data_IF_730470011864
#
_entry.id   IF_730470011864
#
_cell.length_a   1.000
_cell.length_b   1.000
_cell.length_c   1.000
_cell.angle_alpha   90.00
_cell.angle_beta   90.00
_cell.angle_gamma   90.00
#
_symmetry.space_group_name_H-M   'P 1'
#
loop_
_entity.id
_entity.type
_entity.pdbx_description
1 polymer ?
#
# COMPACT_ATOMS: atom_id res chain seq x y z
N UNK A 1 12.49 13.17 -19.15
CA UNK A 1 13.80 12.65 -18.52
C UNK A 1 13.02 11.55 -17.19
N UNK A 2 13.06 10.28 -17.30
CA UNK A 2 12.54 9.36 -16.33
C UNK A 2 12.99 9.94 -15.02
N UNK A 3 12.01 10.21 -13.68
CA UNK A 3 12.59 10.62 -12.48
C UNK A 3 12.80 9.44 -11.75
N UNK A 4 13.56 9.03 -11.27
CA UNK A 4 14.26 8.56 -10.00
C UNK A 4 14.19 8.24 -9.41
N UNK A 5 13.65 8.34 -8.22
CA UNK A 5 13.55 8.88 -6.73
C UNK A 5 13.77 7.32 -5.48
N UNK A 6 15.45 7.53 -4.90
CA UNK A 6 15.55 6.85 -3.81
C UNK A 6 16.03 7.24 -2.61
N UNK A 7 14.74 6.96 -1.30
CA UNK A 7 15.08 7.44 -0.27
C UNK A 7 15.16 6.53 0.54
N UNK A 8 16.04 7.05 1.94
CA UNK A 8 16.18 6.42 2.77
C UNK A 8 16.24 6.99 4.20
N UNK A 9 15.26 6.96 4.97
CA UNK A 9 15.06 7.38 5.96
C UNK A 9 15.63 6.75 7.11
N UNK A 10 15.65 7.05 8.37
CA UNK A 10 16.35 7.03 9.74
C UNK A 10 15.93 7.54 11.04
N UNK A 11 14.75 7.26 12.00
CA UNK A 11 14.33 7.74 12.68
C UNK A 11 14.26 7.21 14.06
N UNK A 12 15.20 7.81 14.93
CA UNK A 12 15.51 8.00 16.45
C UNK A 12 14.71 8.12 17.39
N UNK A 13 14.54 7.85 18.44
CA UNK A 13 14.65 8.44 19.66
C UNK A 13 14.89 7.43 20.75
N UNK A 14 15.55 8.75 21.60
CA UNK A 14 15.87 7.82 22.99
C UNK A 14 15.46 8.00 24.38
N UNK A 15 15.24 6.65 24.89
CA UNK A 15 14.24 6.64 26.26
C UNK A 15 15.46 8.02 27.62
N UNK A 16 14.19 8.97 28.41
CA UNK A 16 15.18 9.30 29.12
C UNK A 16 14.73 10.81 28.06
N UNK A 17 15.35 11.29 27.11
CA UNK A 17 14.75 12.27 26.65
C UNK A 17 13.63 12.88 26.30
N UNK A 18 13.62 14.42 26.52
CA UNK A 18 12.28 15.11 26.32
C UNK A 18 11.02 14.36 26.97
N UNK A 19 11.31 13.38 28.36
CA UNK A 19 10.33 12.59 28.83
C UNK A 19 9.80 10.73 28.15
N UNK A 20 10.38 11.27 26.71
CA UNK A 20 10.21 9.65 26.49
C UNK A 20 10.95 8.16 26.90
N UNK A 21 9.94 7.29 27.05
CA UNK A 21 9.52 6.53 27.52
C UNK A 21 10.32 5.25 27.02
N UNK A 22 10.79 5.32 25.51
CA UNK A 22 11.20 4.43 24.81
C UNK A 22 12.37 4.32 24.32
N UNK A 23 13.16 3.46 23.58
CA UNK A 23 14.36 3.81 22.73
C UNK A 23 13.54 3.16 21.62
N UNK A 24 13.22 3.76 20.51
CA UNK A 24 12.95 3.53 19.05
C UNK A 24 14.10 4.01 17.95
N UNK A 25 14.20 2.56 16.94
CA UNK A 25 14.92 2.86 15.96
C UNK A 25 14.20 2.33 14.89
N UNK A 26 14.00 2.95 13.88
CA UNK A 26 13.47 2.67 12.94
C UNK A 26 13.96 2.98 11.56
N UNK A 27 14.26 2.28 10.36
CA UNK A 27 14.67 2.53 9.41
C UNK A 27 13.44 2.01 7.98
N UNK A 28 13.99 3.09 7.13
CA UNK A 28 13.09 2.73 5.27
C UNK A 28 13.85 3.16 4.95
N UNK A 29 13.66 2.29 3.27
CA UNK A 29 13.87 2.37 2.22
C UNK A 29 13.47 2.35 1.56
N UNK A 30 12.87 3.58 0.56
CA UNK A 30 11.80 3.44 -0.59
C UNK A 30 13.23 3.78 -2.20
N UNK A 31 12.03 3.14 -2.68
CA UNK A 31 12.08 2.89 -4.11
C UNK A 31 11.28 3.18 -4.88
N UNK A 32 11.24 4.98 -6.53
CA UNK A 32 10.51 4.91 -7.07
C UNK A 32 10.63 5.21 -8.25
N UNK A 33 10.00 4.43 -9.69
CA UNK A 33 10.22 4.58 -10.86
C UNK A 33 9.28 4.50 -11.71
N UNK A 34 9.34 5.25 -12.78
CA UNK A 34 8.63 4.88 -13.84
C UNK A 34 8.98 4.32 -14.99
N UNK A 35 8.95 3.66 -15.38
CA UNK A 35 8.71 2.88 -16.80
C UNK A 35 8.11 3.36 -17.77
N UNK A 36 8.87 3.68 -19.45
CA UNK A 36 8.22 4.11 -20.53
C UNK A 36 8.26 2.58 -21.34
N UNK A 37 6.94 2.05 -21.73
CA UNK A 37 6.91 0.92 -22.49
C UNK A 37 6.60 1.80 -24.02
N UNK A 38 6.55 2.87 -24.45
CA UNK A 38 6.78 3.70 -25.93
C UNK A 38 4.86 3.84 -26.14
N UNK A 39 4.58 2.77 -26.94
CA UNK A 39 3.07 2.85 -27.79
C UNK A 39 2.40 2.05 -26.74
N UNK A 40 2.55 1.21 -25.58
CA UNK A 40 2.55 0.48 -24.59
C UNK A 40 1.82 1.02 -23.03
N UNK A 41 2.05 2.53 -23.50
CA UNK A 41 2.13 2.77 -21.88
C UNK A 41 3.14 3.22 -21.15
N UNK A 42 2.86 3.32 -19.61
CA UNK A 42 4.22 3.35 -18.59
C UNK A 42 3.49 2.74 -17.50
N UNK A 43 4.62 2.32 -16.45
CA UNK A 43 4.53 1.39 -15.19
C UNK A 43 4.79 3.02 -14.40
N UNK A 44 4.25 2.79 -13.33
CA UNK A 44 4.77 3.64 -11.96
C UNK A 44 5.29 2.47 -10.81
N UNK A 45 6.68 2.59 -10.76
CA UNK A 45 6.49 1.50 -9.59
C UNK A 45 7.28 1.92 -8.23
N UNK A 46 6.71 1.22 -7.23
CA UNK A 46 7.03 1.56 -5.82
C UNK A 46 7.33 0.52 -4.76
N UNK A 47 8.40 1.04 -4.11
CA UNK A 47 8.77 -0.51 -3.74
C UNK A 47 9.72 0.42 -2.08
N UNK A 48 8.80 -0.03 -0.99
CA UNK A 48 9.04 0.32 0.36
C UNK A 48 9.74 -0.95 1.11
N UNK A 49 10.91 -0.94 1.82
CA UNK A 49 10.86 -2.05 3.06
C UNK A 49 11.33 -1.13 4.34
N UNK A 50 10.96 -1.30 5.00
CA UNK A 50 10.96 -0.83 6.83
C UNK A 50 11.22 -1.85 8.08
N UNK A 51 11.76 -1.15 8.39
CA UNK A 51 12.26 -2.55 10.17
C UNK A 51 12.35 -1.66 11.67
N UNK A 52 11.56 -1.84 12.26
CA UNK A 52 11.44 -1.80 13.71
C UNK A 52 13.06 -1.96 14.74
N UNK A 53 13.77 -1.64 15.07
CA UNK A 53 14.93 -2.56 15.81
C UNK A 53 15.34 -2.99 16.99
N UNK A 54 14.10 -2.02 17.89
CA UNK A 54 14.03 -2.17 19.26
C UNK A 54 12.84 -2.61 19.87
N UNK A 55 12.86 -3.03 20.98
CA UNK A 55 11.18 -3.26 21.80
C UNK A 55 10.39 -2.21 21.63
N UNK A 56 9.47 -2.13 21.12
CA UNK A 56 8.34 -1.21 21.46
C UNK A 56 6.87 -1.58 21.28
N UNK A 57 5.90 -0.34 21.81
CA UNK A 57 4.41 -1.05 22.10
C UNK A 57 3.50 -1.00 20.77
N UNK A 58 3.12 -1.37 20.88
CA UNK A 58 2.11 -1.46 19.14
C UNK A 58 2.01 -0.47 18.52
N UNK A 59 1.76 0.77 19.26
CA UNK A 59 1.55 2.70 18.63
C UNK A 59 2.14 2.71 18.12
N UNK A 60 4.02 2.04 18.06
CA UNK A 60 5.27 2.44 17.27
C UNK A 60 5.91 1.78 16.34
N UNK A 61 4.57 -0.02 15.92
CA UNK A 61 5.56 -0.34 14.88
C UNK A 61 5.00 -0.13 13.71
N UNK A 62 5.10 -0.89 12.73
CA UNK A 62 4.58 -0.16 10.95
C UNK A 62 2.90 -1.06 11.14
N UNK A 63 2.13 0.16 11.12
CA UNK A 63 0.75 -0.15 10.36
C UNK A 63 0.84 0.10 9.33
N UNK A 64 0.25 -0.65 8.77
CA UNK A 64 0.12 -0.20 6.87
C UNK A 64 -0.81 0.79 6.90
N UNK A 65 -0.97 1.56 5.54
CA UNK A 65 -1.92 2.69 5.50
C UNK A 65 -3.03 1.98 4.95
N UNK A 66 -3.68 1.99 5.86
CA UNK A 66 -5.53 1.09 5.24
C UNK A 66 -6.53 2.46 5.06
N UNK A 67 -6.98 2.31 3.35
CA UNK A 67 -7.53 3.38 3.30
C UNK A 67 -9.32 2.96 3.28
N UNK A 68 -10.14 3.87 4.30
CA UNK A 68 -11.38 3.53 4.35
C UNK A 68 -11.77 4.11 3.95
N UNK A 69 -11.88 5.22 2.91
CA UNK A 69 -12.34 6.10 1.94
C UNK A 69 -12.79 5.34 0.46
N UNK A 70 -14.26 5.64 0.05
CA UNK A 70 -13.63 5.14 -1.64
C UNK A 70 -13.39 5.78 -2.65
N UNK A 71 -12.53 6.78 -2.36
CA UNK A 71 -11.60 7.42 -2.86
C UNK A 71 -9.86 6.63 -3.10
N UNK A 72 -9.76 6.83 -4.26
CA UNK A 72 -8.31 6.34 -4.73
C UNK A 72 -7.05 7.12 -3.93
N UNK A 73 -6.46 6.38 -2.96
CA UNK A 73 -5.48 7.07 -2.29
C UNK A 73 -4.08 6.25 -2.23
N UNK A 74 -3.33 7.13 -2.80
CA UNK A 74 -1.09 6.79 -3.21
C UNK A 74 -1.17 5.99 -1.90
N UNK A 75 -0.45 4.84 -2.23
CA UNK A 75 0.31 4.50 -1.11
C UNK A 75 -0.14 3.74 -0.31
N UNK A 76 -1.68 3.72 -0.13
CA UNK A 76 -2.76 2.71 0.81
C UNK A 76 -3.55 1.73 0.21
N UNK A 77 -3.58 0.85 0.71
CA UNK A 77 -4.24 -0.47 0.37
C UNK A 77 -6.22 -0.51 0.58
N UNK A 78 -6.85 -0.58 -0.24
CA UNK A 78 -8.11 -0.15 -0.77
C UNK A 78 -9.21 -0.96 0.29
N UNK A 79 -8.49 -2.45 0.24
CA UNK A 79 -9.66 -3.30 1.00
C UNK A 79 -8.99 -4.01 2.66
N UNK A 80 -7.96 -3.64 3.14
CA UNK A 80 -7.34 -3.33 4.22
C UNK A 80 -8.15 -2.92 5.30
N UNK A 81 -8.65 -3.14 6.31
CA UNK A 81 -9.37 -2.68 7.40
C UNK A 81 -7.99 -2.39 8.34
N UNK A 82 -8.18 -0.89 9.42
CA UNK A 82 -7.67 -0.13 9.80
C UNK A 82 -6.87 -1.25 11.37
N UNK A 83 -5.54 -1.06 10.86
CA UNK A 83 -5.10 -1.50 12.42
C UNK A 83 -4.94 -3.23 12.18
N UNK A 84 -5.18 -4.25 10.57
CA UNK A 84 -5.60 -5.34 10.36
C UNK A 84 -4.39 -5.82 10.82
N UNK A 85 -2.75 -5.65 9.94
CA UNK A 85 -1.82 -6.19 10.39
C UNK A 85 -0.97 -5.27 10.54
N UNK A 86 -0.09 -5.68 12.00
CA UNK A 86 0.84 -5.33 13.20
C UNK A 86 2.20 -5.70 12.50
N UNK A 87 3.54 -5.23 12.10
CA UNK A 87 4.78 -5.43 11.59
C UNK A 87 5.47 -4.83 12.41
N UNK A 88 6.79 -5.37 12.78
CA UNK A 88 7.72 -4.91 13.04
C UNK A 88 9.13 -4.65 11.72
N UNK A 89 8.72 -5.41 10.91
CA UNK A 89 9.64 -5.36 9.43
C UNK A 89 8.46 -5.65 8.47
N UNK A 90 8.80 -4.92 7.50
CA UNK A 90 7.79 -5.27 6.22
C UNK A 90 8.89 -4.75 4.57
N UNK A 91 8.31 -5.43 3.63
CA UNK A 91 8.68 -5.10 2.45
C UNK A 91 7.54 -4.49 1.89
N UNK A 92 6.91 -4.05 0.78
CA UNK A 92 5.52 -3.36 0.27
C UNK A 92 5.82 -3.37 -1.31
N UNK A 93 5.02 -3.41 -2.34
CA UNK A 93 5.23 -2.95 -3.57
C UNK A 93 3.63 -2.12 -3.78
N UNK A 94 3.83 -1.31 -4.32
CA UNK A 94 2.25 -0.70 -5.32
C UNK A 94 2.90 -0.26 -7.36
N UNK A 95 2.57 -1.29 -7.66
CA UNK A 95 2.71 -1.54 -9.51
C UNK A 95 1.97 -1.20 -10.10
N UNK A 96 1.49 0.41 -10.62
CA UNK A 96 0.47 0.39 -11.52
C UNK A 96 1.04 0.74 -12.86
N UNK A 97 -0.05 -0.17 -13.89
CA UNK A 97 0.34 0.32 -15.18
C UNK A 97 -0.72 0.66 -15.77
N UNK A 98 -0.54 2.17 -16.61
CA UNK A 98 -1.25 2.66 -17.08
C UNK A 98 -0.79 2.25 -19.26
N UNK A 99 -1.91 1.55 -19.79
CA UNK A 99 -1.91 1.42 -21.04
C UNK A 99 -2.06 2.04 -22.38
N UNK A 100 -2.59 3.77 -21.65
CA UNK A 100 -2.80 4.51 -22.21
C UNK A 100 -3.51 4.77 -23.66
N UNK A 101 -4.79 3.67 -23.45
CA UNK A 101 -6.24 3.16 -24.39
C UNK A 101 -5.27 2.45 -25.34
N UNK A 102 -4.43 1.46 -25.09
CA UNK A 102 -3.84 0.20 -26.19
C UNK A 102 -4.93 -0.70 -26.32
N UNK A 103 -6.25 -0.77 -25.87
CA UNK A 103 -7.10 -2.16 -26.11
C UNK A 103 -8.58 -1.30 -26.75
N UNK A 104 -8.46 -0.11 -25.83
CA UNK A 104 -9.86 1.06 -26.03
C UNK A 104 -10.12 1.76 -27.25
N UNK A 105 -8.59 2.24 -27.47
CA UNK A 105 -8.17 2.47 -28.57
C UNK A 105 -7.99 1.70 -30.19
N UNK A 106 -8.56 0.47 -30.13
CA UNK A 106 -9.14 -0.05 -30.74
C UNK A 106 -10.78 -0.32 -30.88
N UNK A 107 -11.44 -0.29 -30.70
CA UNK A 107 -12.46 -0.06 -30.40
C UNK A 107 -13.12 1.30 -30.67
N UNK A 108 -13.95 1.47 -32.13
CA UNK A 108 -14.31 2.62 -32.68
C UNK A 108 -15.20 3.51 -31.37
N UNK A 109 -16.16 3.32 -30.59
CA UNK A 109 -16.80 3.79 -30.15
C UNK A 109 -16.01 4.16 -29.28
N UNK A 110 -15.28 3.29 -28.07
CA UNK A 110 -14.17 4.06 -26.71
C UNK A 110 -13.04 4.96 -27.48
N UNK A 111 -12.62 4.66 -28.40
CA UNK A 111 -11.57 5.43 -29.03
C UNK A 111 -11.96 6.65 -28.94
N UNK A 112 -13.72 7.69 -29.32
CA UNK A 112 -14.24 8.68 -29.09
C UNK A 112 -14.04 9.33 -27.87
N UNK A 113 -14.12 8.07 -26.89
CA UNK A 113 -14.36 8.78 -25.58
C UNK A 113 -12.71 8.68 -24.75
N UNK A 114 -12.13 8.28 -25.47
CA UNK A 114 -10.39 8.96 -25.04
C UNK A 114 -10.23 7.96 -23.72
N UNK A 115 -11.17 7.34 -23.38
CA UNK A 115 -10.68 6.33 -22.35
C UNK A 115 -9.24 5.39 -21.63
N UNK A 116 -8.90 5.75 -21.12
CA UNK A 116 -7.68 4.70 -20.81
C UNK A 116 -7.56 3.59 -19.37
N UNK A 117 -7.20 2.21 -19.74
CA UNK A 117 -7.00 1.38 -19.15
C UNK A 117 -5.87 1.37 -17.78
N UNK A 118 -6.38 1.21 -16.80
CA UNK A 118 -5.41 1.14 -15.70
C UNK A 118 -4.90 -0.27 -14.98
N UNK A 119 -4.14 -1.29 -14.75
CA UNK A 119 -3.87 -2.44 -13.74
C UNK A 119 -3.04 -1.90 -12.75
N UNK A 120 -3.48 -2.32 -11.71
CA UNK A 120 -3.31 -1.92 -10.34
C UNK A 120 -2.43 -3.19 -9.74
N UNK A 121 -1.28 -3.67 -9.00
CA UNK A 121 -0.92 -4.87 -8.22
C UNK A 121 -0.66 -4.13 -7.10
N UNK A 122 -0.60 -3.89 -6.08
CA UNK A 122 0.01 -3.56 -4.64
C UNK A 122 -0.04 -5.04 -3.27
N UNK A 123 0.98 -4.98 -2.50
CA UNK A 123 1.03 -6.11 -1.54
C UNK A 123 1.99 -5.45 -0.78
N UNK A 124 2.10 -6.48 0.54
CA UNK A 124 2.43 -5.90 1.70
C UNK A 124 3.27 -7.53 2.43
N UNK A 125 4.45 -7.44 2.64
CA UNK A 125 5.23 -8.90 2.83
C UNK A 125 5.80 -8.10 4.02
N UNK A 126 5.11 -8.36 5.70
CA UNK A 126 5.00 -8.25 6.91
C UNK A 126 5.50 -9.29 7.85
N UNK A 127 6.56 -9.42 8.90
CA UNK A 127 6.87 -10.17 10.01
C UNK A 127 6.44 -9.42 11.08
N UNK A 128 6.47 -9.96 12.11
CA UNK A 128 6.46 -9.27 13.78
C UNK A 128 7.35 -10.59 14.34
N UNK A 129 8.41 -10.01 15.09
CA UNK A 129 9.14 -10.32 16.10
C UNK A 129 9.05 -10.78 17.32
N UNK A 130 8.80 -12.07 18.08
CA UNK A 130 8.67 -12.35 19.12
C UNK A 130 8.62 -11.12 20.46
N UNK A 131 9.53 -10.38 20.21
CA UNK A 131 9.95 -9.03 21.08
C UNK A 131 9.48 -8.00 20.85
N UNK A 132 8.16 -7.94 19.96
CA UNK A 132 7.28 -7.21 19.89
C UNK A 132 5.89 -7.28 19.72
N UNK A 133 5.57 -8.61 20.00
CA UNK A 133 4.25 -9.14 19.83
C UNK A 133 3.93 -9.44 21.52
N UNK A 134 2.86 -9.29 21.91
CA UNK A 134 1.91 -9.15 23.21
C UNK A 134 1.73 -10.57 23.67
N UNK A 135 1.78 -11.24 22.78
CA UNK A 135 1.47 -12.79 22.43
C UNK A 135 2.55 -13.96 23.73
N UNK A 136 4.16 -13.21 23.46
CA UNK A 136 5.29 -13.58 24.11
C UNK A 136 5.84 -12.68 25.15
N UNK A 137 5.28 -11.46 25.28
CA UNK A 137 5.55 -10.35 26.40
C UNK A 137 4.38 -9.80 26.80
N UNK A 138 4.57 -10.11 28.05
CA UNK A 138 2.96 -9.49 28.94
C UNK A 138 3.58 -8.34 29.39
N UNK A 139 4.97 -7.15 29.10
CA UNK A 139 4.40 -5.98 29.37
C UNK A 139 4.47 -5.02 28.43
N UNK A 140 3.94 -5.66 27.10
CA UNK A 140 3.48 -4.81 26.46
C UNK A 140 1.70 -4.60 25.73
N UNK A 141 1.37 -3.64 25.82
CA UNK A 141 0.16 -3.32 25.52
C UNK A 141 -0.77 -4.69 24.59
N UNK A 142 -1.75 -5.13 25.01
CA UNK A 142 -2.33 -5.97 23.80
C UNK A 142 -2.88 -4.54 22.63
N UNK A 143 -2.65 -5.90 21.09
CA UNK A 143 -3.22 -5.94 20.03
C UNK A 143 -5.15 -5.17 19.98
N UNK A 144 -4.93 -4.35 18.96
CA UNK A 144 -6.70 -3.62 19.07
C UNK A 144 -7.67 -5.24 18.98
N UNK A 145 -8.51 -5.21 18.50
CA UNK A 145 -9.66 -6.49 18.43
C UNK A 145 -9.53 -6.04 16.61
N UNK A 146 -9.29 -7.16 16.13
CA UNK A 146 -9.38 -7.50 14.93
C UNK A 146 -8.11 -7.14 14.14
N UNK A 147 -6.97 -7.04 14.80
CA UNK A 147 -5.37 -7.08 14.38
C UNK A 147 -5.28 -8.65 14.44
N UNK A 148 -3.77 -8.57 12.90
CA UNK A 148 -3.26 -10.10 12.67
C UNK A 148 -1.81 -10.20 12.46
N UNK A 149 -1.34 -11.38 13.24
CA UNK A 149 0.10 -10.99 12.56
C UNK A 149 0.12 -11.67 10.77
N UNK A 150 0.76 -11.04 10.33
CA UNK A 150 0.99 -11.41 8.41
C UNK A 150 1.99 -13.08 9.07
N UNK A 151 1.43 -13.63 8.46
CA UNK A 151 2.13 -15.16 8.71
C UNK A 151 3.37 -15.30 7.08
N UNK A 152 3.56 -16.52 6.59
CA UNK A 152 4.55 -16.65 5.64
C UNK A 152 3.72 -15.89 4.18
N UNK A 153 2.68 -15.79 3.91
CA UNK A 153 1.87 -15.55 2.87
C UNK A 153 1.75 -13.77 2.15
N UNK A 154 2.16 -13.10 1.62
CA UNK A 154 1.89 -11.77 1.83
C UNK A 154 0.54 -10.86 1.34
N UNK A 155 0.08 -9.78 1.80
CA UNK A 155 -1.40 -9.55 1.94
C UNK A 155 -1.21 -9.13 0.04
N UNK A 156 -2.13 -8.95 -0.47
CA UNK A 156 -2.05 -8.80 -2.36
C UNK A 156 -3.49 -8.32 -2.29
N UNK A 157 -3.40 -7.30 -3.56
CA UNK A 157 -4.68 -6.57 -3.74
C UNK A 157 -4.11 -6.35 -5.43
N UNK A 158 -5.33 -6.81 -5.92
CA UNK A 158 -5.31 -6.66 -7.58
C UNK A 158 -6.21 -5.48 -7.80
N UNK A 159 -6.27 -4.87 -9.25
CA UNK A 159 -7.35 -3.45 -9.03
C UNK A 159 -6.96 -3.73 -10.75
N UNK A 160 -8.61 -3.08 -11.30
CA UNK A 160 -8.40 -2.79 -12.79
C UNK A 160 -9.17 -1.48 -13.37
N UNK A 161 -9.05 -0.65 -13.49
CA UNK A 161 -9.75 0.37 -13.62
C UNK A 161 -9.57 1.04 -15.01
N UNK A 162 -10.64 2.46 -15.22
CA UNK A 162 -10.62 3.08 -16.53
C UNK A 162 -10.47 4.69 -15.64
N UNK A 163 -9.28 5.42 -16.22
CA UNK A 163 -8.88 6.63 -16.18
C UNK A 163 -9.97 7.14 -17.60
N UNK A 164 -9.79 9.27 -17.38
CA UNK A 164 -10.03 10.13 -18.33
C UNK A 164 -11.55 10.03 -19.15
N UNK A 165 -11.66 8.75 -17.59
CA UNK A 165 -13.91 9.39 -17.83
C UNK A 165 -14.12 10.53 -17.55
N UNK A 166 -14.69 11.75 -18.36
CA UNK A 166 -14.98 12.82 -18.91
C UNK A 166 -13.66 13.96 -18.71
N UNK A 167 -12.45 12.92 -18.72
CA UNK A 167 -11.47 13.93 -18.65
C UNK A 167 -11.04 14.49 -17.52
N UNK A 168 -11.81 13.55 -16.23
CA UNK A 168 -11.63 13.98 -14.95
C UNK A 168 -11.83 12.54 -13.96
N UNK A 169 -12.25 11.91 -14.04
CA UNK A 169 -12.83 10.73 -13.43
C UNK A 169 -11.74 9.42 -13.23
N UNK A 170 -11.33 8.98 -12.68
CA UNK A 170 -10.64 7.45 -12.73
C UNK A 170 -11.76 6.29 -11.68
N UNK A 171 -11.88 5.44 -11.96
CA UNK A 171 -12.40 4.45 -11.33
C UNK A 171 -11.76 3.06 -11.89
N UNK A 172 -11.54 2.78 -10.23
CA UNK A 172 -11.42 1.10 -10.01
C UNK A 172 -12.13 0.03 -9.38
N UNK A 173 -11.99 -0.89 -9.88
CA UNK A 173 -12.64 -2.28 -8.84
C UNK A 173 -11.40 -2.56 -9.11
N UNK A 174 -11.41 -3.18 -7.37
CA UNK A 174 -10.27 -3.83 -6.37
C UNK A 174 -10.31 -4.94 -6.20
N UNK A 175 -9.60 -6.43 -5.86
CA UNK A 175 -10.08 -7.48 -5.39
C UNK A 175 -8.98 -8.03 -4.62
N UNK A 176 -9.23 -8.16 -3.41
CA UNK A 176 -8.24 -8.45 -2.61
C UNK A 176 -8.24 -10.33 -2.35
N UNK A 177 -6.55 -10.52 -3.33
CA UNK A 177 -6.35 -11.62 -3.35
C UNK A 177 -5.88 -12.68 -2.00
N UNK A 178 -5.59 -12.00 -1.55
CA UNK A 178 -4.83 -12.82 0.33
C UNK A 178 -5.78 -13.20 1.31
N UNK A 179 -5.71 -13.55 2.39
CA UNK A 179 -6.44 -13.24 3.81
C UNK A 179 -8.01 -12.95 3.61
N UNK A 180 -8.33 -13.64 2.43
CA UNK A 180 -10.17 -13.56 2.20
C UNK A 180 -10.94 -13.69 3.27
N UNK A 181 -10.37 -14.86 3.95
CA UNK A 181 -11.20 -15.93 5.25
C UNK A 181 -11.06 -14.99 6.63
N UNK A 182 -10.58 -13.69 7.14
CA UNK A 182 -10.42 -12.77 8.00
C UNK A 182 -12.02 -12.28 8.28
N UNK A 183 -12.25 -12.28 9.63
CA UNK A 183 -13.94 -11.51 9.74
C UNK A 183 -13.54 -9.57 9.13
N UNK A 184 -14.85 -9.71 8.48
CA UNK A 184 -15.32 -8.25 8.61
C UNK A 184 -14.25 -7.66 7.51
N UNK A 185 -14.12 -8.91 6.42
CA UNK A 185 -12.95 -8.13 5.06
C UNK A 185 -13.59 -7.88 4.20
N UNK A 186 -13.37 -6.93 3.35
CA UNK A 186 -14.23 -7.05 1.90
C UNK A 186 -13.34 -7.83 0.86
N UNK A 187 -13.82 -8.39 -0.05
CA UNK A 187 -13.10 -9.14 -0.69
C UNK A 187 -13.07 -8.27 -2.06
N UNK A 188 -13.66 -7.43 -2.56
CA UNK A 188 -13.98 -6.77 -3.49
C UNK A 188 -14.53 -5.14 -3.30
N UNK A 189 -13.77 -4.44 -4.11
CA UNK A 189 -14.70 -2.75 -4.03
C UNK A 189 -14.19 -1.87 -5.23
N UNK A 190 -15.19 -0.82 -4.95
CA UNK A 190 -14.73 -0.09 -6.44
C UNK A 190 -14.43 1.54 -5.55
N UNK A 191 -13.47 2.03 -6.42
CA UNK A 191 -12.69 2.73 -5.80
C UNK A 191 -12.39 4.11 -7.21
N UNK A 192 -12.69 5.57 -6.13
CA UNK A 192 -13.21 6.42 -7.11
C UNK A 192 -12.01 7.81 -7.23
N UNK A 193 -11.39 8.29 -8.39
CA UNK A 193 -10.57 9.59 -7.79
C UNK A 193 -10.85 10.46 -9.05
N UNK A 194 -10.85 11.45 -8.29
CA UNK A 194 -10.58 12.73 -9.33
C UNK A 194 -9.33 13.01 -9.57
N UNK A 195 -8.86 12.69 -10.88
CA UNK A 195 -7.64 12.75 -11.94
C UNK A 195 -7.45 13.71 -12.85
N UNK A 196 -7.43 15.00 -12.82
CA UNK A 196 -7.43 16.12 -13.95
C UNK A 196 -6.06 15.86 -14.46
N UNK A 197 -6.09 15.36 -16.16
CA UNK A 197 -4.54 15.46 -17.26
C UNK A 197 -4.55 16.34 -17.98
N UNK A 198 -4.18 17.49 -17.09
CA UNK A 198 -3.93 18.50 -18.12
C UNK A 198 -2.66 18.42 -19.31
#
# INVERSE_FOLDING_TARGET
RQRQMCIRDSTMAAKGVLGGDYTYHYTEAGFQKRFWFSAFGYTDVILKAGKVWNKVPFPLLVIPNANLSYTIQPESYSLMNAMEFMNDEYASWDVTYYLNGWLFNRIPLLKKLKWREVLSCRGLYGNLSDKNNPAFQQDLFRFPAGSTTMGHTPYVEAGVGIENIFKVLRVDYVWRLTYRNLPDVDKSGLRISLHMTF
#
